data_IF_393897133571
#
_entry.id   IF_393897133571
#
_cell.length_a   1.000
_cell.length_b   1.000
_cell.length_c   1.000
_cell.angle_alpha   90.00
_cell.angle_beta   90.00
_cell.angle_gamma   90.00
#
_symmetry.space_group_name_H-M   'P 1'
#
loop_
_entity.id
_entity.type
_entity.pdbx_description
1 polymer ?
#
# COMPACT_ATOMS: atom_id res chain seq x y z
N UNK A 1 2.17 3.19 2.52
CA UNK A 1 2.05 1.90 3.55
C UNK A 1 0.56 0.81 2.46
N UNK A 2 0.05 1.33 2.36
CA UNK A 2 -0.94 0.63 1.60
C UNK A 2 0.11 -0.25 0.30
N UNK A 3 0.31 -0.02 -0.76
CA UNK A 3 1.18 -0.42 -1.81
C UNK A 3 2.18 -1.38 -1.04
N UNK A 4 2.98 -0.67 0.12
CA UNK A 4 4.29 -1.61 0.38
C UNK A 4 3.61 -3.05 1.29
N UNK A 5 2.05 -2.81 1.39
CA UNK A 5 1.60 -4.54 1.76
C UNK A 5 1.14 -4.92 0.74
N UNK A 6 1.13 -4.90 -0.23
CA UNK A 6 0.66 -5.11 -1.96
C UNK A 6 1.99 -5.78 -2.12
N UNK A 7 3.05 -5.03 -2.33
CA UNK A 7 4.48 -5.54 -2.50
C UNK A 7 5.15 -6.83 -1.71
N UNK A 8 4.93 -6.49 -0.50
CA UNK A 8 5.56 -7.90 0.66
C UNK A 8 4.47 -9.42 0.63
N UNK A 9 3.09 -8.98 0.11
CA UNK A 9 2.20 -9.83 0.17
C UNK A 9 1.73 -10.66 -1.09
N UNK A 10 2.52 -9.86 -2.17
CA UNK A 10 2.24 -10.57 -3.84
C UNK A 10 1.01 -9.65 -4.48
N UNK A 11 0.12 -8.59 -3.85
CA UNK A 11 -1.07 -8.86 -3.88
C UNK A 11 -1.11 -6.96 -5.03
N UNK A 12 -1.26 -7.55 -6.39
CA UNK A 12 -1.10 -6.79 -7.71
C UNK A 12 -2.10 -5.94 -8.00
N UNK A 13 -3.01 -5.85 -6.85
CA UNK A 13 -4.37 -5.54 -7.64
C UNK A 13 -4.88 -4.54 -6.74
N UNK A 14 -4.80 -3.06 -6.61
CA UNK A 14 -5.08 -2.36 -5.64
C UNK A 14 -6.61 -2.39 -5.32
N UNK A 15 -7.60 -2.80 -6.02
CA UNK A 15 -9.07 -3.50 -5.35
C UNK A 15 -8.94 -4.35 -4.21
N UNK A 16 -7.93 -5.61 -4.85
CA UNK A 16 -7.72 -6.92 -3.84
C UNK A 16 -6.97 -6.19 -2.66
N UNK A 17 -6.34 -5.39 -2.67
CA UNK A 17 -5.69 -5.11 -1.80
C UNK A 17 -6.11 -3.78 -0.56
N UNK A 18 -7.35 -2.89 -0.83
CA UNK A 18 -8.19 -2.47 -0.59
C UNK A 18 -9.52 -3.49 0.58
N UNK A 19 -10.00 -4.80 -0.76
CA UNK A 19 -10.90 -5.79 -0.03
C UNK A 19 -10.05 -6.64 1.13
N UNK A 20 -9.01 -6.74 1.12
CA UNK A 20 -7.67 -7.62 1.92
C UNK A 20 -7.46 -6.39 3.14
N UNK A 21 -7.65 -5.90 3.19
CA UNK A 21 -7.27 -4.37 4.35
C UNK A 21 -8.96 -4.16 4.95
N UNK A 22 -10.10 -4.18 4.36
CA UNK A 22 -11.09 -4.06 5.34
C UNK A 22 -11.36 -5.55 6.41
N UNK A 23 -10.58 -6.06 5.55
CA UNK A 23 -11.19 -7.74 6.49
C UNK A 23 -9.98 -8.61 7.21
N UNK A 24 -8.68 -7.86 7.09
CA UNK A 24 -7.15 -8.16 7.28
C UNK A 24 -6.82 -7.00 8.64
N UNK A 25 -7.18 -7.41 9.64
CA UNK A 25 -6.63 -6.97 11.35
C UNK A 25 -5.27 -6.86 11.18
N UNK A 26 -4.59 -7.36 10.52
CA UNK A 26 -2.59 -7.38 10.99
C UNK A 26 -2.94 -6.08 9.83
N UNK A 27 -3.43 -5.87 8.67
CA UNK A 27 -3.37 -4.73 7.45
C UNK A 27 -3.66 -3.42 8.41
N UNK A 28 -5.05 -4.04 8.86
CA UNK A 28 -5.19 -2.15 9.73
C UNK A 28 -4.30 -1.71 10.91
N UNK A 29 -3.48 -3.10 11.37
CA UNK A 29 -3.15 -2.71 12.43
C UNK A 29 -1.81 -1.78 11.91
N UNK A 30 -1.05 -2.25 10.91
CA UNK A 30 0.34 -1.95 9.87
C UNK A 30 -0.11 -0.48 9.51
N UNK A 31 -1.15 -0.29 9.26
CA UNK A 31 -2.13 1.03 8.71
C UNK A 31 -1.93 2.19 9.51
N UNK A 32 -2.06 1.43 11.11
CA UNK A 32 -2.76 2.74 12.12
C UNK A 32 -4.54 2.50 11.90
N UNK A 33 -5.02 1.87 11.34
CA UNK A 33 -6.51 1.87 11.58
C UNK A 33 -7.33 1.34 12.67
N UNK A 34 -8.46 1.48 12.81
CA UNK A 34 -8.63 0.48 14.23
C UNK A 34 -9.73 -0.04 13.21
N UNK A 35 -10.82 -0.76 14.15
CA UNK A 35 -11.46 -1.99 13.46
C UNK A 35 -12.50 -1.07 12.37
N UNK A 36 -13.26 -0.13 12.67
CA UNK A 36 -14.05 0.57 12.56
C UNK A 36 -13.92 1.56 11.70
N UNK A 37 -12.94 1.97 11.17
CA UNK A 37 -12.18 2.70 10.74
C UNK A 37 -12.83 3.02 9.08
N UNK A 38 -13.16 3.88 8.24
CA UNK A 38 -13.47 3.71 6.97
C UNK A 38 -12.04 3.52 6.22
N UNK A 39 -12.17 2.54 4.92
CA UNK A 39 -10.61 2.43 4.34
C UNK A 39 -10.95 3.40 3.12
N UNK A 40 -10.20 4.04 2.28
CA UNK A 40 -10.12 4.89 0.75
C UNK A 40 -10.46 4.20 0.33
N UNK A 41 -11.18 4.05 -0.88
CA UNK A 41 -12.12 2.98 -2.69
C UNK A 41 -10.41 3.20 -3.04
N UNK A 42 -10.34 2.39 -3.63
CA UNK A 42 -9.15 2.09 -4.52
C UNK A 42 -8.86 2.62 -5.87
N UNK A 43 -9.54 3.61 -6.06
CA UNK A 43 -9.65 4.97 -6.88
C UNK A 43 -8.71 5.52 -6.38
N UNK A 44 -8.93 6.19 -5.32
CA UNK A 44 -8.14 6.84 -4.23
C UNK A 44 -6.60 6.65 -3.95
N UNK A 45 -6.11 5.10 -3.26
CA UNK A 45 -4.84 4.90 -3.46
C UNK A 45 -4.29 4.86 -5.37
N UNK A 46 -5.08 4.46 -6.57
CA UNK A 46 -4.48 4.88 -7.33
C UNK A 46 -4.49 6.31 -7.96
N UNK A 47 -5.36 7.23 -7.71
CA UNK A 47 -4.95 8.84 -7.97
C UNK A 47 -3.70 9.37 -6.80
N UNK A 48 -4.04 8.76 -5.99
CA UNK A 48 -2.32 9.34 -5.02
C UNK A 48 -1.08 8.52 -5.31
N UNK A 49 -1.17 7.33 -5.74
CA UNK A 49 0.25 6.70 -6.80
C UNK A 49 0.49 7.53 -8.39
N UNK A 50 -0.40 8.15 -9.10
CA UNK A 50 -0.48 8.71 -10.01
C UNK A 50 0.01 9.94 -9.72
N UNK A 51 -0.44 10.53 -9.02
CA UNK A 51 -0.06 12.48 -8.77
C UNK A 51 1.37 12.50 -7.69
N UNK A 52 1.99 11.95 -6.99
CA UNK A 52 2.82 11.30 -6.26
C UNK A 52 4.18 11.25 -7.16
N UNK A 53 3.77 9.95 -8.12
CA UNK A 53 5.06 8.83 -8.46
C UNK A 53 5.53 9.60 -10.02
N UNK A 54 4.30 10.26 -10.46
CA UNK A 54 4.26 10.91 -11.79
C UNK A 54 5.52 11.93 -12.05
N UNK A 55 5.82 12.93 -11.36
CA UNK A 55 6.68 14.14 -11.27
C UNK A 55 8.23 13.61 -11.47
N UNK A 56 8.50 12.23 -10.92
CA UNK A 56 10.04 11.94 -10.58
C UNK A 56 9.79 10.74 -10.46
N UNK A 57 10.94 9.67 -10.70
CA UNK A 57 11.40 8.41 -10.59
C UNK A 57 11.77 8.38 -9.13
N UNK A 58 12.12 9.55 -8.58
CA UNK A 58 13.17 9.19 -6.94
C UNK A 58 11.87 8.72 -6.18
N UNK A 59 10.63 8.90 -5.96
CA UNK A 59 10.01 8.26 -4.99
C UNK A 59 9.71 6.63 -5.33
N UNK A 60 9.84 6.57 -6.43
CA UNK A 60 9.60 4.81 -7.01
C UNK A 60 10.50 3.96 -6.34
N UNK A 61 11.99 4.97 -6.88
CA UNK A 61 12.97 4.28 -6.19
C UNK A 61 13.78 4.04 -4.92
N UNK A 62 12.86 4.89 -4.16
CA UNK A 62 13.11 5.08 -3.06
C UNK A 62 12.50 3.94 -1.82
N UNK A 63 10.83 3.60 -2.52
CA UNK A 63 9.72 2.93 -2.32
C UNK A 63 10.20 1.21 -2.41
N UNK A 64 11.31 1.58 -3.52
CA UNK A 64 11.45 0.05 -4.30
C UNK A 64 12.74 -0.67 -3.11
N UNK A 65 13.13 0.51 -3.33
CA UNK A 65 14.63 0.68 -1.87
C UNK A 65 14.16 -0.47 -1.20
N UNK A 66 13.04 0.34 -0.03
CA UNK A 66 12.26 0.31 1.47
C UNK A 66 11.80 -1.38 1.42
N UNK A 67 11.35 -1.62 0.15
CA UNK A 67 10.60 -3.15 -0.18
C UNK A 67 11.87 -4.10 -0.24
N UNK A 68 13.07 -4.11 -0.96
CA UNK A 68 14.10 -4.83 -1.05
C UNK A 68 14.59 -5.00 0.42
N UNK A 69 14.79 -3.70 1.19
CA UNK A 69 15.18 -3.86 2.29
C UNK A 69 14.58 -4.89 3.57
N UNK A 70 13.10 -4.68 3.44
CA UNK A 70 12.47 -5.81 3.90
C UNK A 70 12.31 -6.87 3.59
N UNK A 71 13.00 -7.12 2.17
CA UNK A 71 12.46 -8.52 2.00
C UNK A 71 13.92 -9.42 1.99
N UNK A 72 14.87 -8.46 2.43
CA UNK A 72 16.28 -9.17 2.93
C UNK A 72 16.47 -9.79 4.50
N UNK A 73 15.61 -8.75 4.93
CA UNK A 73 15.55 -9.47 6.97
C UNK A 73 14.98 -10.45 6.67
#
# INVERSE_FOLDING_TARGET
>A
KLLFLGYLFGVRSERQLIRDTQVNVVYRWFLGLNLTDNIPDASTLSQNRIRRFNDSEVYQQIFDEIVLQAMRK
#
